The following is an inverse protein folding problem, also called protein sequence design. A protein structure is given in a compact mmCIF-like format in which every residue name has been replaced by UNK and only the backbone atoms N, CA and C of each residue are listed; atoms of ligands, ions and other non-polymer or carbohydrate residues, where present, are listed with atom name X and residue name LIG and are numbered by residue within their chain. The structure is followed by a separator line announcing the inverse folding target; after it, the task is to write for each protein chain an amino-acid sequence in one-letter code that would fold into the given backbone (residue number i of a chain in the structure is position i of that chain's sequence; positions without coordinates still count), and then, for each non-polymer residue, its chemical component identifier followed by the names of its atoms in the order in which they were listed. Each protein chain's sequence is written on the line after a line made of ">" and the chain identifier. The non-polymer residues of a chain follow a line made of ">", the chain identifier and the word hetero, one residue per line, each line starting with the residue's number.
data_IF_213771629341
#
_entry.id   IF_213771629341
#
_cell.length_a   1.000
_cell.length_b   1.000
_cell.length_c   1.000
_cell.angle_alpha   90.00
_cell.angle_beta   90.00
_cell.angle_gamma   90.00
#
_symmetry.space_group_name_H-M   'P 1'
#
loop_
_entity.id
_entity.type
_entity.pdbx_description
1 polymer ?
#
# COMPACT_ATOMS: atom_id res chain seq x y z
N UNK A 1 9.55 15.95 -6.22
CA UNK A 1 9.57 17.37 -6.54
C UNK A 1 11.28 17.64 -7.09
N UNK A 2 12.29 17.26 -7.17
CA UNK A 2 13.47 17.55 -7.70
C UNK A 2 13.83 17.65 -9.41
N UNK A 3 13.23 16.41 -9.60
CA UNK A 3 13.01 16.16 -10.74
C UNK A 3 11.76 16.80 -11.90
N UNK A 4 10.95 17.08 -10.84
CA UNK A 4 9.81 17.73 -11.65
C UNK A 4 9.90 19.30 -11.60
N UNK A 5 10.21 19.78 -10.88
CA UNK A 5 10.73 21.28 -11.20
C UNK A 5 12.21 21.62 -11.76
N UNK A 6 13.01 20.61 -11.82
CA UNK A 6 14.03 21.28 -12.89
C UNK A 6 14.43 20.55 -14.03
N UNK A 7 13.71 19.50 -14.37
CA UNK A 7 13.36 19.30 -15.30
C UNK A 7 12.30 19.48 -16.52
N UNK A 8 11.01 19.61 -15.82
CA UNK A 8 9.46 19.50 -16.30
C UNK A 8 9.66 21.67 -15.97
N UNK A 9 10.09 21.95 -15.30
CA UNK A 9 9.99 23.54 -15.36
C UNK A 9 8.85 23.44 -14.69
N UNK A 10 8.49 22.58 -13.63
CA UNK A 10 6.95 22.86 -12.78
C UNK A 10 7.17 23.81 -11.98
N UNK A 11 6.62 24.59 -11.47
CA UNK A 11 6.99 25.79 -9.75
C UNK A 11 6.28 24.97 -8.61
N UNK A 12 5.15 24.33 -8.55
CA UNK A 12 4.80 23.87 -7.71
C UNK A 12 4.36 22.21 -7.93
N UNK A 13 5.55 21.22 -7.97
CA UNK A 13 5.20 19.95 -8.11
C UNK A 13 4.32 18.93 -6.90
N UNK A 14 3.79 19.54 -6.55
CA UNK A 14 3.14 18.88 -5.23
C UNK A 14 2.64 17.10 -5.19
N UNK A 15 1.77 17.42 -6.45
CA UNK A 15 1.35 15.37 -7.08
C UNK A 15 2.76 14.97 -7.36
N UNK A 16 3.65 15.18 -7.35
CA UNK A 16 4.61 14.44 -7.67
C UNK A 16 5.16 13.70 -6.42
N UNK A 17 5.29 14.63 -5.11
CA UNK A 17 5.61 14.10 -3.42
C UNK A 17 4.62 13.40 -3.26
N UNK A 18 3.40 14.10 -3.58
CA UNK A 18 2.24 13.32 -2.80
C UNK A 18 1.73 11.92 -3.62
N UNK A 19 2.01 11.76 -4.54
CA UNK A 19 1.93 10.46 -5.39
C UNK A 19 2.72 9.09 -5.09
N UNK A 20 4.19 10.03 -4.91
CA UNK A 20 5.63 9.02 -4.12
C UNK A 20 5.49 9.30 -3.19
N UNK A 21 5.11 9.81 -1.85
CA UNK A 21 4.92 9.50 -0.73
C UNK A 21 3.52 8.38 -0.31
N UNK A 22 2.53 8.74 -0.90
CA UNK A 22 1.61 7.66 -1.17
C UNK A 22 1.39 6.36 -1.32
N UNK A 23 2.55 6.34 -2.59
CA UNK A 23 2.66 5.00 -3.38
C UNK A 23 3.59 4.34 -2.65
N UNK A 24 4.27 5.06 -2.04
CA UNK A 24 5.80 3.72 -1.13
C UNK A 24 4.95 3.90 0.22
N UNK A 25 4.10 4.26 0.89
CA UNK A 25 3.51 3.57 1.72
C UNK A 25 4.21 3.51 3.27
N UNK A 26 2.99 3.91 5.00
CA UNK A 26 3.66 3.50 5.67
C UNK A 26 3.66 1.85 6.15
N UNK A 27 3.38 1.53 5.28
CA UNK A 27 3.12 -0.08 5.41
C UNK A 27 4.57 -0.97 5.06
N UNK A 28 4.52 -1.67 6.45
CA UNK A 28 5.90 -3.02 6.12
C UNK A 28 5.96 -3.85 5.14
N UNK A 29 5.03 -3.90 3.89
CA UNK A 29 5.05 -4.66 3.20
C UNK A 29 4.64 -4.02 1.99
N UNK A 30 4.90 -3.44 1.23
CA UNK A 30 4.97 -2.40 0.02
C UNK A 30 5.38 -3.55 -0.20
N UNK A 31 4.74 -4.64 -1.48
CA UNK A 31 4.91 -5.44 -2.62
C UNK A 31 5.03 -4.42 -3.79
N UNK A 32 5.76 -4.73 -4.70
CA UNK A 32 5.91 -3.68 -5.87
C UNK A 32 4.80 -3.55 -6.48
N UNK A 33 3.65 -4.93 -7.00
CA UNK A 33 2.25 -4.74 -7.07
C UNK A 33 1.83 -3.84 -6.47
N UNK A 34 1.32 -3.63 -5.15
CA UNK A 34 0.66 -2.83 -4.47
C UNK A 34 1.35 -1.25 -4.91
N UNK A 35 2.59 -1.17 -4.95
CA UNK A 35 2.85 -0.04 -4.99
C UNK A 35 2.53 0.58 -6.62
N UNK A 36 2.60 -0.31 -7.48
CA UNK A 36 2.23 -0.17 -8.82
C UNK A 36 0.56 0.29 -8.69
N UNK A 37 -0.09 -0.21 -8.08
CA UNK A 37 -1.68 -0.59 -8.18
C UNK A 37 -2.07 0.87 -7.54
N UNK A 38 -1.13 1.29 -6.53
CA UNK A 38 -1.61 2.57 -5.89
C UNK A 38 -0.78 3.62 -6.80
N UNK A 39 -0.01 3.92 -7.61
CA UNK A 39 0.47 4.89 -8.00
C UNK A 39 0.05 5.03 -9.46
N UNK A 40 -0.75 3.53 -10.00
CA UNK A 40 -1.76 3.57 -10.94
C UNK A 40 -3.16 4.47 -11.06
N UNK A 41 -3.26 4.27 -10.05
CA UNK A 41 -4.55 4.46 -8.95
C UNK A 41 -4.50 5.99 -9.01
N UNK A 42 -3.79 6.42 -8.21
CA UNK A 42 -3.63 8.24 -7.97
C UNK A 42 -3.39 9.03 -9.44
N UNK A 43 -2.59 8.37 -10.60
CA UNK A 43 -2.56 8.86 -11.65
C UNK A 43 -3.97 9.07 -12.32
N UNK A 44 -4.40 7.41 -12.56
CA UNK A 44 -5.87 7.55 -13.26
C UNK A 44 -6.57 8.55 -12.59
N UNK A 45 -6.97 8.81 -11.14
CA UNK A 45 -7.55 9.86 -10.52
C UNK A 45 -7.16 11.42 -10.89
N UNK A 46 -6.04 11.97 -10.91
CA UNK A 46 -5.67 12.47 -11.63
C UNK A 46 -6.11 13.36 -13.08
N UNK A 47 -5.94 11.97 -13.88
CA UNK A 47 -6.16 12.46 -15.39
C UNK A 47 -7.51 12.82 -15.59
N UNK A 48 -8.33 11.64 -14.69
CA UNK A 48 -9.77 11.81 -14.86
C UNK A 48 -9.95 12.87 -14.19
N UNK A 49 -9.58 13.46 -13.38
CA UNK A 49 -10.44 14.77 -12.72
C UNK A 49 -9.77 15.85 -13.41
N UNK A 50 -8.95 16.12 -13.68
CA UNK A 50 -8.70 17.07 -14.59
C UNK A 50 -8.98 17.29 -16.21
N UNK A 51 -9.46 16.14 -16.89
CA UNK A 51 -10.49 16.21 -17.80
C UNK A 51 -11.43 16.35 -17.37
N UNK A 52 -12.81 15.70 -16.23
CA UNK A 52 -13.81 16.67 -16.12
C UNK A 52 -14.06 17.51 -15.32
N UNK A 53 -12.72 18.58 -14.88
CA UNK A 53 -12.36 19.91 -14.68
C UNK A 53 -12.64 20.83 -16.26
N UNK A 54 -11.78 20.02 -16.92
CA UNK A 54 -11.67 20.86 -18.43
C UNK A 54 -13.48 21.25 -18.76
N UNK A 55 -14.10 20.36 -18.85
CA UNK A 55 -15.28 19.89 -19.36
C UNK A 55 -16.08 20.27 -18.38
N UNK A 56 -16.22 20.57 -17.69
CA UNK A 56 -17.54 20.99 -16.40
C UNK A 56 -16.99 22.31 -15.53
N UNK A 57 -15.87 22.33 -15.35
CA UNK A 57 -15.30 23.52 -14.47
C UNK A 57 -15.39 23.23 -12.90
N UNK A 58 -15.31 24.19 -12.19
CA UNK A 58 -15.47 23.95 -10.78
C UNK A 58 -16.51 24.59 -10.51
N UNK A 59 -16.86 23.72 -9.40
CA UNK A 59 -18.67 23.34 -8.60
C UNK A 59 -19.01 22.86 -7.87
N UNK A 60 -19.72 22.97 -6.92
CA UNK A 60 -20.31 22.14 -6.16
C UNK A 60 -20.75 20.60 -6.25
N UNK A 61 -21.58 20.77 -7.11
CA UNK A 61 -22.36 19.80 -7.73
C UNK A 61 -21.29 18.86 -8.68
N UNK A 62 -20.29 19.47 -9.15
CA UNK A 62 -19.37 19.05 -10.27
C UNK A 62 -18.34 18.10 -9.30
N UNK A 63 -18.41 18.68 -8.43
CA UNK A 63 -17.43 17.76 -7.92
C UNK A 63 -17.99 16.56 -6.99
N UNK A 64 -19.67 16.12 -6.92
CA UNK A 64 -19.97 15.48 -6.49
C UNK A 64 -19.87 13.88 -7.88
N UNK A 65 -20.25 14.90 -9.26
CA UNK A 65 -20.08 13.88 -10.27
C UNK A 65 -18.68 13.15 -10.28
N UNK A 66 -17.37 14.46 -10.42
CA UNK A 66 -16.17 13.63 -10.31
C UNK A 66 -15.84 12.99 -9.25
N UNK A 67 -16.48 12.79 -8.56
CA UNK A 67 -15.67 12.08 -7.29
C UNK A 67 -16.87 10.52 -7.62
N UNK A 68 -17.99 10.61 -7.98
CA UNK A 68 -18.85 9.17 -8.51
C UNK A 68 -17.95 8.70 -9.86
N UNK A 69 -17.67 9.59 -11.15
CA UNK A 69 -17.01 9.12 -11.96
C UNK A 69 -15.62 8.01 -11.68
N UNK A 70 -15.64 9.16 -10.63
CA UNK A 70 -14.08 8.41 -10.44
C UNK A 70 -14.20 7.37 -9.38
N UNK A 71 -14.75 7.07 -8.75
CA UNK A 71 -15.42 5.81 -7.86
C UNK A 71 -15.87 4.87 -8.53
N UNK A 72 -16.65 4.60 -9.38
CA UNK A 72 -17.28 3.89 -10.56
C UNK A 72 -16.03 3.60 -11.52
N UNK A 73 -15.26 4.46 -12.05
CA UNK A 73 -13.88 4.19 -12.84
C UNK A 73 -12.95 3.34 -11.79
N UNK A 74 -12.28 3.73 -11.09
CA UNK A 74 -11.95 2.92 -10.26
C UNK A 74 -12.28 1.19 -9.82
N UNK A 75 -13.94 1.46 -9.92
CA UNK A 75 -14.46 -0.31 -9.35
C UNK A 75 -14.08 -1.13 -10.99
N UNK A 76 -13.94 -0.57 -12.06
CA UNK A 76 -13.80 -1.15 -13.39
C UNK A 76 -12.66 -1.42 -13.29
N UNK A 77 -11.27 -0.72 -13.04
CA UNK A 77 -10.27 -0.95 -13.28
C UNK A 77 -9.77 -1.55 -12.02
N UNK A 78 -10.19 -1.56 -10.94
CA UNK A 78 -9.16 -2.71 -9.90
C UNK A 78 -10.54 -3.22 -8.93
N UNK A 79 -10.99 -4.33 -8.45
CA UNK A 79 -11.81 -4.57 -7.19
C UNK A 79 -11.25 -4.12 -5.83
N UNK A 80 -10.15 -4.00 -5.72
CA UNK A 80 -9.89 -3.48 -4.38
C UNK A 80 -10.41 -2.05 -3.69
N UNK A 81 -10.76 -2.05 -2.27
CA UNK A 81 -11.03 -1.07 -2.23
C UNK A 81 -10.24 0.14 -1.56
N UNK A 82 -8.78 -0.35 -1.92
CA UNK A 82 -7.95 0.63 -1.52
C UNK A 82 -7.82 1.78 -2.72
N UNK A 83 -7.53 0.95 -4.16
CA UNK A 83 -7.74 1.54 -5.50
C UNK A 83 -8.58 2.31 -5.71
N UNK A 84 -10.02 2.06 -5.05
CA UNK A 84 -10.98 2.94 -5.06
C UNK A 84 -10.62 4.31 -4.73
N UNK A 85 -10.13 4.44 -2.84
CA UNK A 85 -9.87 4.94 -2.09
C UNK A 85 -8.91 5.88 -3.17
N UNK A 86 -7.59 5.51 -3.52
CA UNK A 86 -6.55 6.45 -4.09
C UNK A 86 -7.14 7.14 -5.35
N UNK A 87 -8.12 6.28 -5.82
CA UNK A 87 -8.27 7.29 -7.13
C UNK A 87 -9.17 8.68 -6.97
N UNK A 88 -10.57 8.11 -6.09
CA UNK A 88 -11.76 9.26 -5.06
C UNK A 88 -10.40 10.28 -4.68
N UNK A 89 -9.43 9.69 -3.41
CA UNK A 89 -8.68 10.96 -2.83
C UNK A 89 -7.97 12.06 -4.18
N UNK A 90 -7.41 11.42 -4.94
CA UNK A 90 -6.75 12.42 -5.85
C UNK A 90 -7.32 13.37 -7.07
N UNK A 91 -9.06 12.21 -7.31
CA UNK A 91 -9.52 13.48 -8.14
C UNK A 91 -10.17 14.49 -6.96
N UNK A 92 -10.67 13.86 -5.57
CA UNK A 92 -10.64 15.27 -4.98
C UNK A 92 -9.78 16.52 -4.66
N UNK A 93 -8.79 15.91 -4.03
CA UNK A 93 -7.45 16.69 -4.17
C UNK A 93 -6.90 17.48 -5.73
N UNK A 94 -7.39 17.13 -6.87
CA UNK A 94 -7.34 17.83 -8.17
C UNK A 94 -8.17 18.83 -8.08
N UNK A 95 -9.36 18.96 -7.26
CA UNK A 95 -10.50 19.75 -7.62
C UNK A 95 -10.40 20.77 -6.65
N UNK A 96 -10.06 20.82 -5.34
CA UNK A 96 -9.53 21.51 -4.58
C UNK A 96 -8.84 22.29 -4.75
N UNK A 97 -7.79 22.33 -5.36
CA UNK A 97 -6.16 22.81 -5.37
C UNK A 97 -6.80 23.93 -6.62
N UNK A 98 -5.78 24.73 -6.64
CA UNK A 98 -5.76 25.77 -7.52
C UNK A 98 -5.59 25.55 -9.06
N UNK A 99 -5.53 26.02 -10.49
CA UNK A 99 -5.45 25.48 -11.31
C UNK A 99 -3.72 25.83 -11.16
N UNK A 100 -2.58 24.93 -11.64
CA UNK A 100 -1.61 25.16 -11.98
C UNK A 100 -1.04 26.34 -12.66
N UNK A 101 0.21 26.69 -12.80
CA UNK A 101 0.49 27.80 -14.08
C UNK A 101 1.17 26.78 -14.37
N UNK A 102 0.69 26.57 -15.91
CA UNK A 102 1.22 25.75 -17.26
C UNK A 102 0.98 24.96 -18.06
N UNK A 103 -0.75 24.79 -17.65
CA UNK A 103 -1.22 24.05 -18.56
C UNK A 103 -1.81 22.83 -17.85
N UNK A 104 -2.85 22.43 -18.89
CA UNK A 104 -3.43 21.25 -18.57
C UNK A 104 -2.36 19.64 -18.91
N UNK A 105 -3.08 18.72 -17.92
CA UNK A 105 -2.45 17.30 -17.81
C UNK A 105 -1.03 17.78 -16.99
N UNK A 106 -0.68 18.79 -16.51
CA UNK A 106 0.68 18.80 -15.54
C UNK A 106 0.51 18.53 -14.31
N UNK A 107 -0.49 18.10 -13.57
CA UNK A 107 -0.39 17.32 -12.42
C UNK A 107 -0.81 15.91 -12.95
N UNK A 108 -0.73 14.91 -14.14
CA UNK A 108 -1.09 13.86 -13.94
C UNK A 108 0.65 13.50 -14.73
N UNK A 109 1.51 14.27 -15.36
CA UNK A 109 2.77 14.43 -15.83
C UNK A 109 3.44 14.28 -14.15
N UNK A 110 2.95 14.77 -13.68
CA UNK A 110 3.72 15.23 -11.74
C UNK A 110 3.24 14.02 -11.13
N UNK A 111 2.59 13.05 -11.22
CA UNK A 111 1.76 11.91 -10.62
C UNK A 111 2.31 10.72 -11.09
N UNK A 112 2.62 10.94 -13.26
CA UNK A 112 3.40 9.67 -13.28
C UNK A 112 4.70 9.51 -12.62
N UNK A 113 5.27 10.80 -12.43
CA UNK A 113 6.96 11.45 -12.05
C UNK A 113 7.46 10.58 -10.72
N UNK A 114 6.12 11.00 -9.71
CA UNK A 114 6.09 10.44 -8.69
C UNK A 114 5.76 8.96 -8.56
N UNK A 115 5.12 8.63 -9.26
CA UNK A 115 4.76 6.65 -9.42
C UNK A 115 5.93 6.39 -9.66
N UNK A 116 6.54 6.53 -10.69
CA UNK A 116 8.41 6.39 -11.08
C UNK A 116 9.10 6.13 -9.85
N UNK A 117 9.12 7.09 -9.11
CA UNK A 117 9.95 7.68 -8.63
C UNK A 117 10.01 6.45 -7.61
N UNK A 118 8.57 6.12 -6.64
CA UNK A 118 8.28 5.14 -5.70
C UNK A 118 8.18 3.65 -6.26
N UNK A 119 8.43 3.53 -7.61
CA UNK A 119 8.60 1.97 -8.40
C UNK A 119 10.07 2.33 -7.94
N UNK A 120 10.54 2.94 -8.57
CA UNK A 120 12.34 3.04 -8.31
C UNK A 120 12.79 2.75 -7.41
N UNK A 121 12.26 3.56 -5.90
CA UNK A 121 12.70 3.34 -4.81
C UNK A 121 12.18 2.28 -3.89
N UNK A 122 11.26 1.36 -4.76
CA UNK A 122 10.77 0.35 -4.27
C UNK A 122 11.08 -0.92 -5.00
N UNK A 123 12.15 -1.01 -5.97
CA UNK A 123 12.95 -1.99 -6.48
C UNK A 123 14.40 -1.87 -6.04
N UNK A 124 14.65 -0.39 -5.84
CA UNK A 124 16.10 -0.65 -5.22
C UNK A 124 16.38 -0.24 -4.00
N UNK A 125 15.79 -0.06 -2.81
CA UNK A 125 15.77 -0.34 -1.60
C UNK A 125 15.75 -1.76 -1.19
N UNK A 126 16.69 -2.58 -0.71
CA UNK A 126 16.66 -3.79 -0.53
C UNK A 126 15.79 -3.76 0.78
N UNK A 127 14.52 -5.02 0.80
CA UNK A 127 14.19 -5.37 2.29
C UNK A 127 14.29 -6.63 2.06
N UNK A 128 14.69 -7.00 3.27
CA UNK A 128 15.21 -8.14 4.11
C UNK A 128 14.15 -8.99 4.28
N UNK A 129 13.30 -9.67 3.37
CA UNK A 129 12.82 -10.29 3.36
C UNK A 129 12.14 -11.46 4.25
N UNK A 130 13.97 -12.25 4.41
CA UNK A 130 14.46 -13.48 4.87
C UNK A 130 14.28 -12.80 6.52
N UNK A 131 14.98 -12.03 7.11
CA UNK A 131 14.79 -11.54 8.41
C UNK A 131 13.57 -11.19 8.81
N UNK A 132 12.73 -10.59 8.32
CA UNK A 132 10.99 -10.34 8.55
C UNK A 132 10.09 -11.88 8.79
N UNK A 133 10.74 -12.69 7.76
CA UNK A 133 10.00 -14.33 7.66
C UNK A 133 10.77 -14.97 9.36
N UNK A 134 11.74 -14.58 9.12
CA UNK A 134 12.46 -15.59 10.61
C UNK A 134 11.98 -14.67 11.54
N UNK A 135 11.84 -13.21 11.75
CA UNK A 135 11.54 -12.89 13.05
C UNK A 135 10.14 -13.50 13.83
N UNK A 136 9.08 -13.08 12.35
CA UNK A 136 7.56 -13.78 12.54
C UNK A 136 7.43 -15.09 12.49
N UNK A 137 8.16 -16.16 12.25
CA UNK A 137 8.68 -17.50 12.67
C UNK A 137 9.24 -18.12 14.07
N UNK A 138 10.11 -17.06 14.65
CA UNK A 138 10.55 -17.02 15.91
C UNK A 138 9.60 -16.39 16.66
N UNK A 139 8.64 -15.29 16.75
CA UNK A 139 7.61 -15.47 17.70
C UNK A 139 6.70 -16.83 17.61
N UNK A 140 6.26 -17.04 16.50
CA UNK A 140 4.92 -18.22 16.42
C UNK A 140 5.53 -19.39 17.12
N UNK A 141 6.88 -19.57 17.08
CA UNK A 141 7.24 -20.54 18.00
C UNK A 141 7.74 -20.63 19.29
N UNK A 142 7.62 -19.47 19.72
CA UNK A 142 7.92 -18.89 20.85
C UNK A 142 6.49 -19.22 21.75
N UNK A 143 5.31 -18.83 21.31
CA UNK A 143 4.39 -19.06 21.34
C UNK A 143 4.04 -20.77 21.60
N UNK A 144 4.32 -21.06 20.78
CA UNK A 144 4.06 -22.55 20.41
C UNK A 144 4.42 -23.31 21.89
N UNK A 145 5.86 -22.99 21.72
CA UNK A 145 6.57 -23.64 22.82
C UNK A 145 6.07 -23.59 24.30
N UNK A 146 5.78 -22.67 24.65
CA UNK A 146 4.97 -21.81 25.79
C UNK A 146 3.82 -22.35 26.04
N UNK A 147 3.04 -22.72 24.80
CA UNK A 147 1.35 -23.30 25.04
C UNK A 147 2.08 -25.08 25.05
N UNK A 148 3.25 -25.90 24.67
CA UNK A 148 3.42 -27.16 24.82
C UNK A 148 3.77 -27.45 26.37
N UNK A 149 4.89 -26.05 26.70
CA UNK A 149 5.16 -26.50 28.59
C UNK A 149 3.50 -26.10 29.17
N UNK A 150 3.20 -25.56 29.36
CA UNK A 150 1.52 -25.39 29.75
C UNK A 150 0.71 -26.49 30.00
N UNK A 151 0.59 -27.04 28.69
CA UNK A 151 0.10 -28.02 28.44
C UNK A 151 0.72 -29.46 29.21
N UNK A 152 2.00 -29.33 29.05
CA UNK A 152 2.85 -30.52 29.70
C UNK A 152 2.73 -30.10 31.53
N UNK A 153 2.56 -29.02 32.19
CA UNK A 153 2.25 -28.52 33.20
C UNK A 153 1.19 -28.87 33.71
N UNK A 154 -0.23 -28.55 32.62
CA UNK A 154 -1.77 -28.87 33.36
C UNK A 154 -1.55 -30.60 33.42
N UNK A 155 -1.12 -31.17 32.53
CA UNK A 155 -1.15 -32.62 32.57
C UNK A 155 -0.48 -33.17 33.82
N UNK A 156 0.85 -32.76 34.32
CA UNK A 156 1.36 -32.93 35.70
C UNK A 156 0.53 -32.66 36.65
N UNK A 157 0.03 -31.30 36.64
CA UNK A 157 -0.43 -30.78 38.12
C UNK A 157 -2.53 -31.78 37.78
N UNK A 158 -2.96 -32.34 36.89
CA UNK A 158 -3.88 -32.45 36.85
C UNK A 158 -4.95 -31.38 37.00
N UNK A 159 -4.72 -30.36 36.46
CA UNK A 159 -5.22 -28.52 36.52
C UNK A 159 -5.84 -28.29 35.00
N UNK A 160 -7.46 -28.39 34.95
CA UNK A 160 -7.86 -27.88 34.02
C UNK A 160 -8.00 -26.40 33.40
N UNK A 161 -7.45 -25.48 34.60
CA UNK A 161 -7.74 -24.31 34.15
C UNK A 161 -6.49 -23.64 33.93
N UNK A 162 -5.81 -24.50 33.61
CA UNK A 162 -3.98 -24.79 33.08
C UNK A 162 -4.29 -24.84 31.38
N UNK A 163 -4.62 -25.87 31.50
CA UNK A 163 -5.01 -26.58 29.70
C UNK A 163 -6.08 -26.07 29.64
N UNK A 164 -7.06 -25.02 29.81
CA UNK A 164 -7.87 -23.77 29.30
C UNK A 164 -7.53 -22.75 28.68
N UNK A 165 -6.41 -22.29 30.25
CA UNK A 165 -5.64 -20.95 29.37
C UNK A 165 -4.88 -21.23 28.52
N UNK A 166 -3.95 -22.33 28.43
CA UNK A 166 -2.93 -22.88 27.47
C UNK A 166 -3.69 -22.88 25.97
N UNK A 167 -4.84 -23.01 26.00
CA UNK A 167 -5.58 -23.67 24.27
C UNK A 167 -6.13 -22.51 23.90
N UNK A 168 -6.82 -21.57 24.97
CA UNK A 168 -7.24 -19.82 24.79
C UNK A 168 -5.95 -18.91 24.45
N UNK A 169 -4.96 -19.29 24.43
CA UNK A 169 -3.41 -18.66 24.07
C UNK A 169 -3.02 -19.52 22.46
N UNK A 170 -2.81 -20.42 22.41
CA UNK A 170 -3.41 -20.87 21.48
C UNK A 170 -4.11 -20.55 20.15
N UNK A 171 -5.47 -20.64 20.56
CA UNK A 171 -6.41 -19.65 19.52
C UNK A 171 -6.01 -18.46 18.96
N UNK A 172 -5.85 -17.69 20.56
CA UNK A 172 -5.28 -16.54 19.94
C UNK A 172 -3.97 -16.18 18.91
N UNK A 173 -2.86 -16.99 18.52
CA UNK A 173 -2.00 -16.96 18.04
C UNK A 173 -2.46 -16.91 16.72
N UNK A 174 -3.53 -17.01 15.97
CA UNK A 174 -4.38 -17.10 14.78
C UNK A 174 -3.77 -16.00 14.08
N UNK A 175 -3.49 -14.84 14.52
CA UNK A 175 -3.39 -13.54 13.80
C UNK A 175 -2.00 -13.96 13.83
N UNK A 176 -0.82 -14.27 14.24
CA UNK A 176 0.49 -14.62 13.95
C UNK A 176 0.95 -15.72 12.90
N UNK A 177 -0.60 -16.47 13.13
CA UNK A 177 0.45 -17.41 11.57
C UNK A 177 -0.14 -16.82 10.40
N UNK A 178 -1.22 -16.03 10.50
CA UNK A 178 -1.31 -14.93 9.43
C UNK A 178 -1.05 -14.08 8.90
N UNK A 179 0.23 -13.49 9.75
CA UNK A 179 0.91 -12.69 9.12
C UNK A 179 2.40 -13.07 9.08
N UNK A 180 2.65 -14.58 9.63
CA UNK A 180 3.79 -15.28 8.97
C UNK A 180 3.81 -16.02 7.18
N UNK A 181 2.53 -16.38 7.53
CA UNK A 181 1.98 -16.75 5.89
C UNK A 181 2.14 -15.79 5.17
N UNK A 182 1.58 -14.06 5.43
CA UNK A 182 1.86 -13.20 4.86
C UNK A 182 3.37 -13.29 4.61
N UNK A 183 4.14 -12.99 5.31
CA UNK A 183 5.48 -12.12 5.28
C UNK A 183 6.42 -13.53 4.14
N UNK A 184 6.01 -15.05 4.33
CA UNK A 184 6.12 -16.09 3.56
C UNK A 184 5.95 -15.64 2.21
N UNK A 185 4.38 -15.54 2.16
CA UNK A 185 4.34 -15.31 0.68
C UNK A 185 4.81 -13.79 -0.04
N UNK A 186 5.14 -13.19 0.67
CA UNK A 186 6.17 -11.59 -0.04
C UNK A 186 7.08 -12.30 -0.18
N UNK A 187 8.13 -12.94 1.02
CA UNK A 187 9.16 -13.24 0.39
C UNK A 187 9.74 -14.37 -0.63
N UNK A 188 8.80 -15.34 -1.13
CA UNK A 188 8.68 -16.16 -2.54
C UNK A 188 8.11 -14.97 -3.35
N UNK A 189 7.20 -14.40 -3.55
CA UNK A 189 7.13 -13.37 -4.78
C UNK A 189 8.30 -12.71 -5.37
N UNK A 190 9.00 -12.17 -3.63
CA UNK A 190 10.30 -11.02 -4.35
C UNK A 190 11.00 -12.45 -4.91
N UNK A 191 11.63 -13.51 -4.48
CA UNK A 191 12.44 -14.60 -4.76
C UNK A 191 12.54 -14.61 -6.34
N UNK A 192 11.26 -14.79 -6.80
CA UNK A 192 10.87 -15.14 -8.21
C UNK A 192 11.22 -13.83 -8.77
N UNK A 193 11.12 -12.87 -8.32
CA UNK A 193 11.19 -11.51 -9.57
C UNK A 193 12.50 -10.70 -9.68
N UNK A 194 13.64 -11.07 -8.17
CA UNK A 194 14.78 -10.72 -7.96
C UNK A 194 16.08 -11.69 -8.53
N UNK A 195 16.79 -11.37 -9.51
CA UNK A 195 17.92 -12.58 -9.86
C UNK A 195 18.85 -12.12 -9.03
N UNK A 196 19.17 -11.53 -8.21
CA UNK A 196 20.01 -11.66 -7.13
C UNK A 196 20.08 -12.89 -5.83
N UNK A 197 18.86 -13.03 -5.83
CA UNK A 197 18.52 -14.15 -4.74
C UNK A 197 17.92 -15.23 -4.91
N UNK A 198 18.60 -15.36 -6.64
CA UNK A 198 18.03 -17.35 -7.43
C UNK A 198 19.67 -18.03 -7.11
N UNK A 199 20.61 -18.03 -5.80
CA UNK A 199 21.17 -19.15 -5.10
C UNK A 199 20.84 -20.51 -4.62
#
# INVERSE_FOLDING_TARGET
>A
YTISFYLLGHANPLFSVTVAIASLGFTRDARLRRVFETAVGMVVGIALSEVLLILWGVGVWQMTIVLFVALVSARFLSGTAAFALTVGSQAMLVYIMPEPDGGVFIRSLDGMVGGVVALLFTAFVPRDPMGSTAKDAGKLFTVFLNAVDAMALALRSADVKIADAALVRVRGSQPLVDNWRMSLDSAISISRISPFMRK
#
